data_IF_204130054442
#
_entry.id   IF_204130054442
#
_cell.length_a   1.000
_cell.length_b   1.000
_cell.length_c   1.000
_cell.angle_alpha   90.00
_cell.angle_beta   90.00
_cell.angle_gamma   90.00
#
_symmetry.space_group_name_H-M   'P 1'
#
loop_
_entity.id
_entity.type
_entity.pdbx_description
1 polymer ?
#
# COMPACT_ATOMS: atom_id res chain seq x y z
N UNK A 1 2.85 -1.27 -1.56
CA UNK A 1 3.17 -2.56 -0.47
C UNK A 1 4.12 -2.66 -1.00
N UNK A 2 4.68 -3.36 -2.23
CA UNK A 2 5.99 -4.06 -1.99
C UNK A 2 7.06 -3.28 -1.34
N UNK A 3 7.45 -1.95 -2.09
CA UNK A 3 8.59 -0.91 -1.76
C UNK A 3 8.34 -1.13 -0.06
N UNK A 4 7.80 -0.91 0.65
CA UNK A 4 6.88 -0.54 2.36
C UNK A 4 7.16 -2.02 2.62
N UNK A 5 7.27 -3.40 2.23
CA UNK A 5 7.62 -4.54 2.49
C UNK A 5 9.34 -4.46 2.54
N UNK A 6 9.67 -4.06 1.32
CA UNK A 6 11.61 -4.02 1.22
C UNK A 6 11.72 -3.41 2.36
N UNK A 7 11.28 -1.83 2.31
CA UNK A 7 12.23 -1.37 3.34
C UNK A 7 11.48 -1.59 5.23
N UNK A 8 11.22 -2.04 5.28
CA UNK A 8 10.38 -2.94 6.70
C UNK A 8 11.15 -4.16 6.57
N UNK A 9 11.84 -4.74 5.88
CA UNK A 9 12.96 -6.08 5.69
C UNK A 9 13.91 -5.54 5.92
N UNK A 10 14.37 -4.21 6.07
CA UNK A 10 15.82 -3.73 5.86
C UNK A 10 15.77 -2.94 7.37
N UNK A 11 14.78 -2.66 8.20
CA UNK A 11 15.28 -2.08 8.80
C UNK A 11 14.94 -2.49 10.13
N UNK A 12 15.38 -2.18 11.34
CA UNK A 12 14.70 -2.46 12.65
C UNK A 12 13.44 -3.25 12.93
N UNK A 13 13.06 -4.54 13.40
CA UNK A 13 12.01 -4.68 13.35
C UNK A 13 10.81 -4.34 14.25
N UNK A 14 11.35 -3.45 15.19
CA UNK A 14 10.82 -2.79 16.49
C UNK A 14 10.78 -1.28 15.67
N UNK A 15 11.18 -0.80 14.64
CA UNK A 15 11.26 0.89 13.95
C UNK A 15 9.66 1.35 14.02
N UNK A 16 9.22 2.04 15.03
CA UNK A 16 7.50 2.60 14.80
C UNK A 16 7.65 3.01 13.16
N UNK A 17 6.44 2.28 12.99
CA UNK A 17 5.63 2.61 11.84
C UNK A 17 3.97 3.91 11.85
N UNK A 18 3.93 4.55 10.86
CA UNK A 18 2.60 5.46 10.80
C UNK A 18 2.45 5.12 9.13
N UNK A 19 0.90 4.46 9.13
CA UNK A 19 0.28 4.31 7.62
C UNK A 19 -0.87 5.68 8.01
N UNK A 20 -0.84 6.65 7.11
CA UNK A 20 -1.58 7.78 6.75
C UNK A 20 -2.54 7.43 5.68
N UNK A 21 -3.66 7.39 5.64
CA UNK A 21 -4.60 7.64 4.55
C UNK A 21 -5.83 8.69 4.31
N UNK A 22 -5.72 9.42 3.32
CA UNK A 22 -6.70 10.57 3.16
C UNK A 22 -7.26 10.03 2.15
N UNK A 23 -8.98 10.29 1.95
CA UNK A 23 -9.80 9.89 1.04
C UNK A 23 -10.72 11.16 1.36
N UNK A 24 -11.91 11.10 -0.20
CA UNK A 24 -12.93 11.75 0.38
C UNK A 24 -13.61 11.84 1.56
N UNK A 25 -14.72 12.63 1.50
CA UNK A 25 -15.70 12.80 2.73
C UNK A 25 -16.52 11.58 2.48
N UNK A 26 -16.89 10.90 1.36
CA UNK A 26 -18.06 10.00 1.25
C UNK A 26 -16.93 8.75 1.84
N UNK A 27 -15.80 8.14 1.61
CA UNK A 27 -15.33 6.97 1.89
C UNK A 27 -15.93 6.19 3.14
N UNK A 28 -15.86 5.20 3.52
CA UNK A 28 -17.23 4.64 4.03
C UNK A 28 -15.99 3.61 5.11
N UNK A 29 -15.68 3.12 4.60
CA UNK A 29 -13.82 2.41 5.14
C UNK A 29 -12.75 3.59 5.26
N UNK A 30 -12.57 2.63 6.91
CA UNK A 30 -11.18 3.08 7.45
C UNK A 30 -10.67 2.56 8.83
N UNK A 31 -9.39 2.14 8.34
CA UNK A 31 -8.54 2.41 6.87
C UNK A 31 -9.09 1.99 5.64
N UNK A 32 -8.53 2.41 4.92
CA UNK A 32 -8.94 1.83 3.82
C UNK A 32 -7.87 0.47 3.23
N UNK A 33 -8.81 0.11 2.22
CA UNK A 33 -8.14 -1.74 1.89
C UNK A 33 -6.56 -1.19 1.22
N UNK A 34 -6.24 -0.20 0.95
CA UNK A 34 -4.49 -0.38 0.32
C UNK A 34 -4.21 0.25 1.62
N UNK A 35 -4.50 0.62 2.98
CA UNK A 35 -3.53 1.35 4.19
C UNK A 35 -3.47 -0.53 4.42
N UNK A 36 -4.04 -1.50 4.58
CA UNK A 36 -4.26 -2.49 5.25
C UNK A 36 -3.76 -3.56 4.71
N UNK A 37 -3.41 -3.20 3.15
CA UNK A 37 -2.45 -3.80 2.27
C UNK A 37 -1.08 -3.45 2.60
N UNK A 38 -0.69 -2.12 2.53
CA UNK A 38 0.35 -1.66 2.80
C UNK A 38 1.23 -2.38 4.77
N UNK A 39 0.08 -2.39 5.50
CA UNK A 39 0.30 -2.81 6.89
C UNK A 39 0.25 -4.27 7.02
N UNK A 40 0.08 -5.19 6.33
CA UNK A 40 0.14 -6.63 6.04
C UNK A 40 1.58 -6.94 5.49
N UNK A 41 2.07 -6.02 4.21
CA UNK A 41 3.16 -6.31 3.18
C UNK A 41 4.14 -5.61 4.50
N UNK A 42 4.10 -4.92 5.42
CA UNK A 42 5.37 -4.68 6.55
C UNK A 42 5.27 -5.68 7.39
N UNK A 43 4.08 -6.43 8.47
CA UNK A 43 3.82 -7.02 9.10
C UNK A 43 4.83 -8.43 8.79
N UNK A 44 4.40 -8.77 7.05
CA UNK A 44 4.61 -10.18 7.00
C UNK A 44 6.02 -10.20 6.72
N UNK A 45 6.90 -8.98 6.95
CA UNK A 45 8.50 -8.84 6.33
C UNK A 45 9.58 -8.60 8.25
N UNK A 46 8.23 -8.79 8.91
CA UNK A 46 8.39 -8.11 10.55
C UNK A 46 8.71 -9.81 11.65
N UNK A 47 8.12 -10.54 10.41
CA UNK A 47 7.87 -11.49 11.14
C UNK A 47 6.31 -12.42 12.24
N UNK A 48 5.57 -11.35 10.93
CA UNK A 48 3.80 -11.63 11.39
C UNK A 48 3.26 -11.08 12.23
N UNK A 49 3.54 -10.59 13.24
CA UNK A 49 3.38 -9.90 14.67
C UNK A 49 3.46 -8.37 13.53
N UNK A 50 2.03 -7.36 13.66
CA UNK A 50 2.52 -6.54 12.46
C UNK A 50 2.93 -5.26 13.58
N UNK A 51 3.77 -5.29 14.46
CA UNK A 51 4.42 -4.49 15.65
C UNK A 51 3.72 -3.21 15.83
N UNK A 52 4.24 -2.04 16.16
CA UNK A 52 3.54 -0.44 16.47
C UNK A 52 3.47 -0.23 14.60
N UNK A 53 2.66 -0.43 14.16
CA UNK A 53 1.81 0.42 12.80
C UNK A 53 0.76 1.01 13.19
N UNK A 54 0.94 2.40 13.77
CA UNK A 54 -0.31 3.20 13.64
C UNK A 54 -0.89 3.47 12.53
N UNK A 55 -1.93 2.98 11.97
CA UNK A 55 -2.86 3.84 11.26
C UNK A 55 -3.65 5.36 11.51
N UNK A 56 -3.48 5.94 10.44
CA UNK A 56 -4.07 7.11 11.09
C UNK A 56 -4.79 7.62 9.21
N UNK A 57 -6.26 7.45 9.41
CA UNK A 57 -7.18 7.83 8.38
C UNK A 57 -7.99 9.19 8.02
N UNK A 58 -7.87 10.35 7.67
CA UNK A 58 -8.32 11.51 7.44
C UNK A 58 -9.76 11.28 5.91
N UNK A 59 -10.41 11.87 6.54
CA UNK A 59 -11.80 11.83 5.20
C UNK A 59 -12.07 13.55 5.09
N UNK A 60 -11.11 14.18 3.78
CA UNK A 60 -11.24 15.33 3.59
C UNK A 60 -11.78 15.38 1.91
N UNK A 61 -12.39 16.64 1.75
CA UNK A 61 -12.72 16.80 0.40
C UNK A 61 -13.14 15.75 -0.21
N UNK A 62 -12.67 15.77 -1.98
CA UNK A 62 -12.66 15.60 -2.83
C UNK A 62 -11.46 14.02 -2.85
N UNK A 63 -10.54 13.92 -2.63
CA UNK A 63 -9.66 13.41 -2.66
C UNK A 63 -9.46 11.77 -2.99
N UNK A 64 -8.86 11.71 -3.93
CA UNK A 64 -8.76 10.01 -4.27
C UNK A 64 -8.30 9.26 -3.64
N UNK A 65 -7.23 9.59 -3.28
CA UNK A 65 -6.75 8.90 -1.80
C UNK A 65 -5.44 8.72 -2.12
N UNK A 66 -4.89 9.64 -0.65
CA UNK A 66 -3.35 9.94 -0.71
C UNK A 66 -2.81 8.35 0.55
N UNK A 67 -1.56 7.90 0.57
CA UNK A 67 -1.44 6.95 1.51
C UNK A 67 0.35 7.56 1.45
N UNK A 68 0.54 7.62 2.67
CA UNK A 68 2.17 7.70 3.15
C UNK A 68 2.15 6.65 4.28
N UNK A 69 3.38 6.14 4.03
CA UNK A 69 3.88 4.97 4.86
C UNK A 69 5.36 5.70 5.79
N UNK A 70 5.27 6.09 6.91
CA UNK A 70 6.49 6.56 7.63
C UNK A 70 7.00 5.54 8.42
N UNK A 71 8.44 5.37 8.28
CA UNK A 71 9.49 4.61 9.27
C UNK A 71 10.30 5.82 10.22
N UNK A 72 10.01 5.91 11.40
CA UNK A 72 10.65 6.57 12.20
C UNK A 72 11.42 5.88 12.86
N UNK A 73 12.86 6.24 12.55
CA UNK A 73 14.30 5.74 13.24
C UNK A 73 15.28 7.08 13.97
N UNK A 74 16.13 6.60 14.32
CA UNK A 74 17.30 7.57 15.36
C UNK A 74 17.67 8.80 15.05
N UNK A 75 16.85 9.80 14.78
CA UNK A 75 16.37 11.84 14.36
C UNK A 75 16.75 11.53 13.05
N UNK A 76 15.30 10.82 12.23
CA UNK A 76 15.38 10.66 10.74
C UNK A 76 14.30 10.12 10.64
N UNK A 77 13.19 10.15 9.41
CA UNK A 77 12.23 9.39 9.32
C UNK A 77 12.45 9.45 7.23
N UNK A 78 11.44 8.17 7.34
CA UNK A 78 11.73 8.03 6.03
C UNK A 78 9.86 7.53 5.33
N UNK A 79 10.07 8.53 4.38
CA UNK A 79 8.14 8.46 3.98
C UNK A 79 8.29 7.66 2.44
N UNK A 80 7.34 6.47 2.44
CA UNK A 80 6.75 6.26 0.78
C UNK A 80 5.53 6.98 0.78
N UNK A 81 5.45 7.75 -0.49
CA UNK A 81 4.43 8.46 -0.60
C UNK A 81 3.51 8.07 -1.97
N UNK A 82 2.19 7.43 -2.04
CA UNK A 82 1.60 7.47 -3.01
C UNK A 82 0.06 8.37 -3.10
N UNK A 83 0.27 9.05 -4.12
CA UNK A 83 -0.92 9.88 -4.54
C UNK A 83 -1.59 9.74 -5.57
N UNK A 84 -2.94 9.47 -5.50
CA UNK A 84 -3.89 9.19 -6.53
C UNK A 84 -4.87 10.68 -7.36
N UNK A 85 -3.97 10.79 -8.68
CA UNK A 85 -4.39 12.43 -9.23
C UNK A 85 -6.06 12.11 -9.97
N UNK A 86 -6.20 10.70 -10.42
CA UNK A 86 -7.78 10.92 -10.62
C UNK A 86 -7.87 8.96 -10.56
N UNK A 87 -9.45 8.47 -10.78
CA UNK A 87 -9.36 6.86 -10.86
C UNK A 87 -9.19 6.58 -11.74
N UNK A 88 -8.66 7.17 -13.09
CA UNK A 88 -8.45 6.39 -14.42
C UNK A 88 -7.34 5.01 -14.20
N UNK A 89 -6.24 5.77 -13.45
CA UNK A 89 -4.92 5.06 -12.93
C UNK A 89 -5.53 3.38 -12.44
N UNK A 90 -6.54 3.19 -11.98
CA UNK A 90 -7.19 1.70 -11.33
C UNK A 90 -7.45 1.35 -12.51
N UNK A 91 -8.34 1.69 -13.79
CA UNK A 91 -8.76 1.30 -14.86
C UNK A 91 -8.06 1.04 -15.89
N UNK A 92 -6.88 1.86 -16.18
CA UNK A 92 -4.88 1.74 -16.61
C UNK A 92 -4.69 0.26 -16.18
N UNK A 93 -4.63 0.15 -15.19
CA UNK A 93 -3.77 -0.94 -14.60
C UNK A 93 -4.95 -2.25 -14.46
N UNK A 94 -5.89 -1.98 -14.69
CA UNK A 94 -7.23 -3.49 -14.53
C UNK A 94 -7.20 -3.62 -16.49
N UNK A 95 -6.77 -2.95 -17.38
CA UNK A 95 -6.77 -3.07 -18.57
C UNK A 95 -5.54 -3.63 -19.08
N UNK A 96 -4.36 -3.29 -18.19
CA UNK A 96 -3.00 -3.89 -18.28
C UNK A 96 -3.08 -5.09 -18.06
N UNK A 97 -3.23 -5.33 -16.77
CA UNK A 97 -3.51 -6.82 -16.40
C UNK A 97 -4.53 -8.17 -17.07
N UNK A 98 -5.77 -7.41 -17.89
CA UNK A 98 -6.50 -7.90 -18.55
C UNK A 98 -5.67 -8.13 -20.15
N UNK A 99 -4.93 -7.12 -20.33
CA UNK A 99 -3.94 -7.78 -21.83
C UNK A 99 -3.33 -8.80 -21.48
N UNK A 100 -2.02 -9.01 -19.91
CA UNK A 100 -1.95 -9.44 -19.38
C UNK A 100 -1.66 -11.21 -19.72
N UNK A 101 -3.21 -11.34 -19.20
CA UNK A 101 -4.04 -12.31 -18.25
C UNK A 101 -4.62 -13.06 -20.28
N UNK A 102 -4.40 -12.36 -21.58
CA UNK A 102 -4.73 -13.33 -22.28
C UNK A 102 -3.81 -14.37 -23.08
N UNK A 103 -2.78 -14.62 -22.00
CA UNK A 103 -1.92 -15.80 -22.41
C UNK A 103 -1.61 -16.82 -21.03
N UNK A 104 -2.45 -16.63 -20.41
CA UNK A 104 -2.20 -17.32 -18.94
C UNK A 104 -3.11 -18.69 -18.66
N UNK A 105 -2.77 -19.54 -17.82
CA UNK A 105 -3.40 -20.69 -17.39
C UNK A 105 -4.75 -20.15 -16.51
N UNK A 106 -5.82 -21.00 -16.68
CA UNK A 106 -6.44 -20.97 -15.56
C UNK A 106 -5.60 -20.57 -13.99
N UNK A 107 -5.94 -19.42 -12.87
CA UNK A 107 -5.38 -19.77 -11.62
C UNK A 107 -5.68 -18.21 -11.11
N UNK A 108 -5.62 -18.05 -9.93
CA UNK A 108 -5.74 -16.86 -8.97
C UNK A 108 -4.05 -15.69 -9.21
N UNK A 109 -4.39 -14.86 -9.85
CA UNK A 109 -3.35 -14.06 -10.10
C UNK A 109 -3.40 -12.65 -9.36
N UNK A 110 -2.51 -12.40 -8.84
CA UNK A 110 -2.32 -10.77 -7.78
C UNK A 110 -1.78 -9.61 -9.10
N UNK A 111 -1.87 -8.69 -8.44
CA UNK A 111 -1.14 -7.27 -9.42
C UNK A 111 0.04 -7.25 -9.51
N UNK A 112 1.18 -8.22 -8.58
CA UNK A 112 2.58 -8.39 -8.76
C UNK A 112 3.09 -9.57 -9.85
N UNK A 113 1.95 -10.03 -10.08
CA UNK A 113 2.06 -11.79 -11.06
C UNK A 113 2.42 -10.44 -12.50
N UNK A 114 1.41 -9.97 -12.98
CA UNK A 114 1.44 -9.31 -14.06
C UNK A 114 2.99 -7.87 -14.11
N UNK A 115 2.83 -7.37 -12.86
CA UNK A 115 3.53 -6.25 -12.71
C UNK A 115 5.21 -6.65 -12.62
N UNK A 116 5.50 -7.80 -12.21
CA UNK A 116 7.31 -8.28 -12.33
C UNK A 116 7.20 -9.39 -13.26
N UNK A 117 6.15 -10.05 -14.10
CA UNK A 117 6.60 -10.82 -15.12
C UNK A 117 6.21 -12.47 -14.53
N UNK A 118 6.13 -12.63 -12.91
CA UNK A 118 6.03 -14.02 -12.13
C UNK A 118 5.12 -14.56 -12.58
#
# INVERSE_FOLDING_TARGET
AELAGQAAGMLDAETPVTIEDIHHQWKKDAPSGTALMLGEAIASRRGGDGGDIEYRSERRGEVIGDHTVTFQLNGEEFDLVHRAGDRAIFARGALDAGVWLTGRPPGFYAARDWLFGR
#
